data_IF_230023121305
#
_entry.id   IF_230023121305
#
_cell.length_a   1.000
_cell.length_b   1.000
_cell.length_c   1.000
_cell.angle_alpha   90.00
_cell.angle_beta   90.00
_cell.angle_gamma   90.00
#
_symmetry.space_group_name_H-M   'P 1'
#
loop_
_entity.id
_entity.type
_entity.pdbx_description
1 polymer ?
#
# COMPACT_ATOMS: atom_id res chain seq x y z
N UNK A 1 -28.50 6.41 -6.08
CA UNK A 1 -27.98 6.43 -4.97
C UNK A 1 -28.26 5.53 -3.82
N UNK A 2 -27.20 4.84 -3.12
CA UNK A 2 -26.88 3.73 -2.34
C UNK A 2 -26.84 4.32 -0.83
N UNK A 3 -28.24 4.49 -0.05
CA UNK A 3 -28.27 4.78 1.32
C UNK A 3 -27.41 4.03 2.21
N UNK A 4 -26.24 5.28 3.41
CA UNK A 4 -25.49 4.41 4.17
C UNK A 4 -26.17 4.72 5.65
N UNK A 5 -25.70 3.74 6.31
CA UNK A 5 -26.01 4.30 7.95
C UNK A 5 -25.37 4.46 8.50
N UNK A 6 -25.09 5.73 8.74
CA UNK A 6 -24.11 6.29 9.97
C UNK A 6 -24.44 5.62 11.36
N UNK A 7 -22.88 5.87 11.90
CA UNK A 7 -22.80 5.38 12.68
C UNK A 7 -22.26 6.01 13.91
N UNK A 8 -21.74 6.51 15.20
CA UNK A 8 -21.27 7.30 16.25
C UNK A 8 -20.45 6.39 16.93
N UNK A 9 -19.36 6.95 17.41
CA UNK A 9 -18.58 6.53 18.35
C UNK A 9 -19.02 4.73 19.36
N UNK A 10 -20.09 5.00 20.02
CA UNK A 10 -20.87 3.77 20.39
C UNK A 10 -21.18 3.12 19.70
N UNK A 11 -21.16 2.68 18.39
CA UNK A 11 -21.83 1.57 17.26
C UNK A 11 -23.13 1.74 17.03
N UNK A 12 -23.74 3.57 17.71
CA UNK A 12 -25.57 3.53 17.17
C UNK A 12 -25.85 4.23 16.33
N UNK A 13 -26.61 4.20 15.31
CA UNK A 13 -27.07 4.33 14.09
C UNK A 13 -27.23 6.37 14.21
N UNK A 14 -26.69 6.99 13.57
CA UNK A 14 -26.59 8.10 13.89
C UNK A 14 -27.31 9.26 12.00
N UNK A 15 -28.06 8.08 11.79
CA UNK A 15 -28.86 8.47 10.51
C UNK A 15 -28.35 7.80 9.11
N UNK A 16 -28.71 8.27 8.36
CA UNK A 16 -28.02 8.13 6.72
C UNK A 16 -27.76 9.18 5.96
N UNK A 17 -26.79 8.74 5.20
CA UNK A 17 -26.22 9.55 4.25
C UNK A 17 -26.07 8.99 2.84
N UNK A 18 -26.59 9.75 1.91
CA UNK A 18 -26.64 9.35 0.29
C UNK A 18 -24.99 9.74 -0.23
N UNK A 19 -24.55 8.57 -0.90
CA UNK A 19 -23.87 8.36 -1.66
C UNK A 19 -24.04 8.67 -3.65
N UNK A 20 -23.00 9.29 -4.01
CA UNK A 20 -22.84 9.37 -5.30
C UNK A 20 -22.56 8.10 -6.34
N UNK A 21 -23.41 7.35 -6.87
CA UNK A 21 -23.18 6.82 -7.73
C UNK A 21 -22.25 6.62 -8.86
N UNK A 22 -21.66 8.09 -9.31
CA UNK A 22 -20.63 8.36 -10.04
C UNK A 22 -19.20 8.02 -9.50
N UNK A 23 -19.60 8.07 -8.00
CA UNK A 23 -18.12 7.78 -7.32
C UNK A 23 -18.19 6.15 -6.66
N UNK A 24 -19.16 5.73 -5.87
CA UNK A 24 -19.77 4.75 -5.46
C UNK A 24 -20.30 3.48 -5.93
N UNK A 25 -20.69 3.82 -7.04
CA UNK A 25 -21.91 3.03 -7.78
C UNK A 25 -21.18 2.43 -9.31
N UNK A 26 -20.02 2.73 -9.30
CA UNK A 26 -18.95 2.45 -10.27
C UNK A 26 -18.92 0.94 -10.52
N UNK A 27 -18.97 -0.39 -11.68
CA UNK A 27 -18.52 -1.23 -11.78
C UNK A 27 -17.03 -1.50 -11.96
N UNK A 28 -16.32 -2.09 -10.62
CA UNK A 28 -15.01 -1.60 -10.29
C UNK A 28 -14.23 -2.79 -11.65
N UNK A 29 -13.33 -2.20 -11.97
CA UNK A 29 -12.35 -2.54 -12.98
C UNK A 29 -10.63 -3.02 -12.11
N UNK A 30 -11.14 -5.09 -11.72
CA UNK A 30 -9.49 -5.05 -11.17
C UNK A 30 -8.71 -4.88 -11.63
N UNK A 31 -8.32 -4.34 -13.49
CA UNK A 31 -7.49 -4.86 -13.76
C UNK A 31 -6.29 -3.39 -13.88
N UNK A 32 -7.46 -2.10 -13.61
CA UNK A 32 -6.78 -0.59 -13.23
C UNK A 32 -6.71 -0.95 -12.05
N UNK A 33 -6.95 -1.45 -11.22
CA UNK A 33 -6.70 -1.70 -9.49
C UNK A 33 -5.34 -2.77 -9.21
N UNK A 34 -5.36 -3.18 -9.86
CA UNK A 34 -3.91 -4.03 -9.81
C UNK A 34 -2.78 -3.39 -10.54
N UNK A 35 -3.41 -2.90 -11.78
CA UNK A 35 -1.66 -2.32 -12.51
C UNK A 35 -1.53 -0.73 -11.40
N UNK A 36 -2.33 0.16 -10.77
CA UNK A 36 -2.39 1.00 -9.90
C UNK A 36 -1.51 0.51 -8.72
N UNK A 37 -1.99 -0.68 -8.05
CA UNK A 37 -1.39 -1.21 -6.96
C UNK A 37 0.16 -2.14 -7.15
N UNK A 38 0.74 -2.69 -8.71
CA UNK A 38 1.93 -2.87 -8.68
C UNK A 38 2.61 -1.49 -8.93
N UNK A 39 2.16 -0.45 -9.47
CA UNK A 39 3.00 0.71 -9.56
C UNK A 39 3.14 1.19 -8.56
N UNK A 40 2.26 1.17 -7.41
CA UNK A 40 2.74 2.23 -5.74
C UNK A 40 3.80 0.94 -5.22
N UNK A 41 3.60 -0.40 -5.74
CA UNK A 41 4.64 -1.26 -4.81
C UNK A 41 6.21 -1.58 -5.51
N UNK A 42 6.26 -1.05 -6.89
CA UNK A 42 7.15 -0.77 -7.77
C UNK A 42 7.81 0.61 -7.42
N UNK A 43 7.60 1.47 -7.05
CA UNK A 43 7.78 2.90 -7.00
C UNK A 43 8.31 2.93 -5.14
N UNK A 44 7.36 2.18 -4.39
CA UNK A 44 8.52 2.15 -2.74
C UNK A 44 9.57 1.10 -2.98
N UNK A 45 10.17 0.67 -4.09
CA UNK A 45 10.80 -0.30 -3.91
C UNK A 45 12.05 0.96 -4.07
N UNK A 46 13.43 0.76 -2.98
CA UNK A 46 14.59 1.56 -2.94
C UNK A 46 15.51 1.67 -4.03
N UNK A 47 15.41 0.16 -4.67
CA UNK A 47 16.23 -0.79 -5.92
C UNK A 47 18.13 -0.48 -5.40
N UNK A 48 18.18 -0.56 -4.31
CA UNK A 48 19.87 -0.58 -3.53
C UNK A 48 20.36 -1.95 -3.98
N UNK A 49 20.10 -3.19 -4.63
CA UNK A 49 20.65 -4.24 -4.55
C UNK A 49 21.68 -4.32 -5.58
N UNK A 50 22.57 -5.15 -5.43
CA UNK A 50 23.92 -5.02 -5.97
C UNK A 50 24.88 -6.16 -5.73
N UNK A 51 25.12 -6.70 -6.57
CA UNK A 51 26.42 -8.03 -5.93
C UNK A 51 27.83 -7.66 -7.46
N UNK A 52 29.13 -7.99 -7.26
CA UNK A 52 29.66 -8.10 -7.69
C UNK A 52 30.05 -9.16 -9.46
N UNK A 53 29.88 -8.60 -10.08
CA UNK A 53 30.53 -9.40 -10.97
C UNK A 53 31.80 -9.75 -11.59
N UNK A 54 32.24 -10.62 -12.26
CA UNK A 54 33.59 -11.23 -12.18
C UNK A 54 34.60 -10.02 -12.36
N UNK A 55 34.06 -9.45 -13.00
CA UNK A 55 35.12 -8.21 -13.44
C UNK A 55 35.29 -7.51 -11.95
N UNK A 56 34.38 -7.18 -11.54
CA UNK A 56 34.47 -6.22 -9.43
C UNK A 56 34.63 -6.92 -8.99
N UNK A 57 35.13 -8.26 -8.39
CA UNK A 57 36.19 -8.86 -7.76
C UNK A 57 36.88 -9.15 -7.89
N UNK A 58 37.96 -8.37 -6.14
CA UNK A 58 39.16 -8.76 -6.27
C UNK A 58 40.00 -9.63 -6.83
N UNK A 59 41.01 -9.75 -7.67
CA UNK A 59 41.57 -10.73 -7.74
C UNK A 59 41.98 -11.33 -9.38
N UNK A 60 41.96 -12.45 -9.58
CA UNK A 60 41.92 -12.71 -10.96
C UNK A 60 43.36 -12.17 -12.10
N UNK A 61 42.88 -11.40 -13.68
CA UNK A 61 44.37 -10.99 -14.11
C UNK A 61 45.28 -12.32 -14.35
N UNK A 62 45.70 -13.17 -13.56
CA UNK A 62 46.72 -14.00 -13.87
C UNK A 62 45.61 -15.57 -14.13
N UNK A 63 45.80 -16.27 -15.26
CA UNK A 63 45.47 -17.81 -15.44
C UNK A 63 46.48 -18.42 -14.07
N UNK A 64 45.30 -18.94 -13.49
CA UNK A 64 45.97 -19.82 -12.62
C UNK A 64 46.82 -21.33 -12.65
N UNK A 65 46.74 -21.39 -13.41
CA UNK A 65 47.70 -22.84 -14.43
C UNK A 65 47.86 -22.98 -15.54
N UNK A 66 48.52 -23.45 -16.07
CA UNK A 66 49.16 -23.91 -18.22
C UNK A 66 47.42 -24.53 -18.55
N UNK A 67 47.24 -24.84 -19.28
CA UNK A 67 46.01 -25.15 -20.09
C UNK A 67 45.85 -26.33 -20.14
N UNK A 68 46.96 -27.25 -20.27
CA UNK A 68 47.10 -29.06 -20.16
C UNK A 68 48.15 -29.28 -19.55
N UNK A 69 48.35 -30.37 -19.07
CA UNK A 69 49.73 -31.02 -18.36
C UNK A 69 49.47 -31.04 -17.08
N UNK A 70 48.21 -30.70 -16.52
CA UNK A 70 48.02 -30.22 -14.57
C UNK A 70 47.20 -31.36 -14.45
N UNK A 71 46.40 -32.32 -15.15
CA UNK A 71 45.20 -33.43 -14.69
C UNK A 71 44.14 -32.56 -13.88
N UNK A 72 44.46 -31.47 -14.24
CA UNK A 72 42.86 -30.49 -13.22
C UNK A 72 42.52 -30.06 -14.12
N UNK A 73 41.25 -29.67 -14.12
CA UNK A 73 40.15 -28.83 -14.95
C UNK A 73 40.31 -27.80 -15.48
N UNK A 74 40.12 -27.44 -16.75
CA UNK A 74 40.50 -25.95 -17.39
C UNK A 74 40.36 -24.57 -16.45
N UNK A 75 41.15 -24.32 -16.49
CA UNK A 75 40.75 -22.96 -15.60
C UNK A 75 40.96 -21.40 -16.03
N UNK A 76 40.39 -20.76 -16.26
CA UNK A 76 40.43 -18.94 -16.92
C UNK A 76 40.77 -18.19 -15.63
N UNK A 77 39.96 -18.16 -15.12
CA UNK A 77 40.41 -17.10 -14.03
C UNK A 77 40.28 -17.21 -12.63
N UNK A 78 40.63 -17.11 -11.59
CA UNK A 78 40.35 -17.37 -9.93
C UNK A 78 38.99 -16.95 -9.51
N UNK A 79 38.64 -15.62 -10.17
CA UNK A 79 36.62 -15.41 -10.17
C UNK A 79 35.85 -15.03 -10.91
N UNK A 80 36.12 -16.44 -11.87
CA UNK A 80 34.85 -16.89 -12.81
C UNK A 80 34.03 -17.72 -11.58
N UNK A 81 32.71 -17.55 -11.87
CA UNK A 81 31.30 -17.69 -10.96
C UNK A 81 31.17 -19.02 -10.46
N UNK A 82 32.00 -19.94 -11.04
CA UNK A 82 31.87 -21.16 -10.80
C UNK A 82 33.11 -21.74 -9.60
N UNK A 83 33.99 -20.67 -9.51
CA UNK A 83 34.62 -20.73 -8.61
C UNK A 83 34.38 -20.01 -6.72
N UNK A 84 34.54 -20.51 -5.74
CA UNK A 84 34.45 -20.34 -4.40
C UNK A 84 34.89 -18.47 -4.26
N UNK A 85 33.95 -17.86 -4.03
CA UNK A 85 34.58 -16.75 -3.96
C UNK A 85 34.52 -15.47 -5.12
N UNK A 86 34.41 -16.19 -6.50
CA UNK A 86 34.06 -15.62 -7.62
C UNK A 86 32.97 -14.69 -7.59
N UNK A 87 32.94 -13.89 -8.84
CA UNK A 87 31.83 -12.54 -9.04
C UNK A 87 30.27 -13.98 -9.75
N UNK A 88 29.12 -12.84 -9.70
CA UNK A 88 28.08 -13.41 -9.44
C UNK A 88 27.79 -12.94 -11.47
N UNK A 89 27.06 -14.32 -12.15
CA UNK A 89 26.66 -14.18 -13.27
C UNK A 89 25.27 -13.12 -13.78
N UNK A 90 25.32 -12.05 -14.32
CA UNK A 90 24.45 -11.20 -14.02
C UNK A 90 23.74 -10.73 -12.66
N UNK A 91 25.13 -10.09 -12.14
CA UNK A 91 25.13 -9.35 -10.91
C UNK A 91 23.83 -8.54 -11.02
N UNK A 92 22.94 -8.20 -10.00
CA UNK A 92 21.94 -7.45 -10.07
C UNK A 92 22.58 -6.05 -9.55
N UNK A 93 22.39 -4.66 -10.29
CA UNK A 93 23.00 -3.10 -10.11
C UNK A 93 21.91 -2.82 -9.52
N UNK A 94 22.06 -1.75 -8.88
CA UNK A 94 21.45 -0.61 -8.53
C UNK A 94 20.94 0.04 -9.98
N UNK A 95 19.10 -0.10 -9.68
CA UNK A 95 18.21 0.62 -10.80
C UNK A 95 16.97 1.43 -9.95
N UNK A 96 16.41 2.36 -10.78
CA UNK A 96 14.98 2.44 -10.15
C UNK A 96 13.80 1.68 -11.04
N UNK A 97 13.34 1.56 -9.94
CA UNK A 97 12.03 0.89 -10.41
C UNK A 97 10.83 1.56 -10.75
N UNK A 98 10.84 2.79 -10.46
CA UNK A 98 9.74 3.62 -10.38
C UNK A 98 9.28 3.89 -11.69
N UNK A 99 8.03 4.54 -12.16
CA UNK A 99 7.09 4.21 -13.23
C UNK A 99 6.19 5.09 -13.28
N UNK A 100 5.44 5.79 -13.92
CA UNK A 100 3.92 6.64 -13.56
C UNK A 100 3.23 6.03 -14.96
N UNK A 101 1.83 6.10 -14.37
CA UNK A 101 0.67 5.37 -15.19
C UNK A 101 -0.49 6.65 -15.99
N UNK A 102 -1.29 7.08 -16.61
CA UNK A 102 -1.69 7.59 -17.10
C UNK A 102 -2.96 8.57 -15.81
N UNK A 103 -3.12 9.83 -15.54
CA UNK A 103 -4.04 10.33 -14.78
C UNK A 103 -5.47 9.39 -14.67
N UNK A 104 -5.91 9.35 -16.13
CA UNK A 104 -7.47 8.61 -16.24
C UNK A 104 -7.52 7.38 -15.66
N UNK A 105 -6.38 6.54 -15.91
CA UNK A 105 -5.97 4.93 -15.32
C UNK A 105 -6.53 4.74 -13.50
N UNK A 106 -5.37 5.89 -12.95
CA UNK A 106 -5.19 6.37 -11.90
C UNK A 106 -6.79 6.58 -10.75
N UNK A 107 -7.20 7.45 -11.84
CA UNK A 107 -8.81 7.89 -11.18
C UNK A 107 -9.37 6.50 -11.43
N UNK A 108 -9.74 5.87 -12.68
CA UNK A 108 -10.68 4.53 -12.83
C UNK A 108 -10.35 3.97 -11.29
N UNK A 109 -9.11 3.34 -11.13
CA UNK A 109 -8.86 2.42 -10.24
C UNK A 109 -8.97 2.65 -8.85
N UNK A 110 -9.33 4.42 -8.48
CA UNK A 110 -9.34 4.92 -7.16
C UNK A 110 -10.65 4.57 -7.50
N UNK A 111 -12.06 5.30 -7.82
CA UNK A 111 -13.47 5.25 -7.94
C UNK A 111 -13.67 3.64 -8.18
N UNK A 112 -13.22 2.40 -8.53
CA UNK A 112 -13.11 0.97 -8.99
C UNK A 112 -12.73 0.55 -7.25
N UNK A 113 -12.05 1.12 -6.64
CA UNK A 113 -11.55 0.49 -4.90
C UNK A 113 -12.75 1.28 -4.36
N UNK A 114 -13.01 2.86 -4.12
CA UNK A 114 -14.67 3.00 -3.70
C UNK A 114 -15.57 2.15 -3.59
N UNK A 115 -16.14 1.83 -4.40
CA UNK A 115 -17.00 1.14 -5.09
C UNK A 115 -17.16 -0.14 -4.91
N UNK A 116 -16.32 -1.36 -4.77
CA UNK A 116 -15.68 -2.09 -4.45
C UNK A 116 -16.16 -2.04 -2.79
N UNK A 117 -15.55 -1.25 -2.30
CA UNK A 117 -15.90 -1.11 -0.92
C UNK A 117 -17.14 -1.02 -0.12
N UNK A 118 -17.72 -0.17 -1.28
CA UNK A 118 -19.46 0.08 -0.94
C UNK A 118 -20.20 -1.04 -1.12
N UNK A 119 -19.84 -1.68 -2.40
CA UNK A 119 -20.96 -3.15 -2.76
C UNK A 119 -20.23 -4.14 -1.90
N UNK A 120 -19.20 -4.65 -1.17
CA UNK A 120 -18.88 -5.47 -0.42
C UNK A 120 -19.42 -5.09 1.29
N UNK A 121 -20.12 -4.14 1.65
CA UNK A 121 -20.59 -3.70 2.72
C UNK A 121 -19.54 -3.42 3.36
N UNK A 122 -18.10 -3.10 3.19
CA UNK A 122 -16.99 -2.82 3.85
C UNK A 122 -16.80 -1.54 4.71
N UNK A 123 -17.34 -0.67 3.92
CA UNK A 123 -17.60 0.94 4.21
C UNK A 123 -18.45 1.03 5.21
N UNK A 124 -17.63 1.39 6.47
CA UNK A 124 -18.44 2.02 7.91
C UNK A 124 -18.22 4.07 7.94
N UNK A 125 -19.33 4.56 7.76
CA UNK A 125 -19.55 5.85 7.61
C UNK A 125 -19.57 6.42 8.95
N UNK A 126 -18.90 6.90 9.55
CA UNK A 126 -18.76 7.85 10.93
C UNK A 126 -19.39 9.50 10.88
N UNK A 127 -20.28 9.69 11.77
CA UNK A 127 -20.75 10.82 11.94
C UNK A 127 -19.37 11.76 12.70
N UNK A 128 -18.56 11.68 13.33
CA UNK A 128 -17.74 12.13 14.07
C UNK A 128 -16.57 11.05 14.53
N UNK A 129 -15.67 11.62 14.48
CA UNK A 129 -14.31 10.36 15.23
C UNK A 129 -13.27 11.70 16.19
N UNK A 130 -14.07 11.84 17.30
CA UNK A 130 -13.00 13.07 18.30
C UNK A 130 -12.59 13.13 19.97
N UNK A 131 -10.97 12.70 20.00
CA UNK A 131 -10.92 12.08 21.38
C UNK A 131 -10.13 13.49 22.14
N UNK A 132 -10.76 13.96 23.12
CA UNK A 132 -10.14 15.16 24.27
C UNK A 132 -8.49 14.94 24.36
N UNK A 133 -8.58 13.62 24.67
CA UNK A 133 -7.11 12.68 24.68
C UNK A 133 -6.95 12.01 23.78
N UNK A 134 -4.86 11.99 23.47
CA UNK A 134 -4.72 10.89 22.43
C UNK A 134 -4.71 9.19 23.49
N UNK A 135 -5.61 8.53 23.20
CA UNK A 135 -5.69 7.00 24.42
C UNK A 135 -5.96 5.98 23.23
N UNK A 136 -5.20 5.09 23.19
CA UNK A 136 -5.35 3.73 22.52
C UNK A 136 -6.55 2.92 22.98
N UNK A 137 -6.68 2.79 24.15
CA UNK A 137 -8.34 2.27 25.15
C UNK A 137 -9.13 2.62 24.21
N UNK A 138 -9.51 4.11 24.25
CA UNK A 138 -10.93 4.27 23.50
C UNK A 138 -11.03 4.12 21.98
N UNK A 139 -10.14 4.35 21.40
CA UNK A 139 -9.81 4.01 20.10
C UNK A 139 -10.38 2.32 19.43
N UNK A 140 -10.10 1.41 20.70
CA UNK A 140 -10.09 0.18 20.42
C UNK A 140 -11.34 -0.13 21.04
N UNK A 141 -11.99 1.02 22.05
CA UNK A 141 -13.29 0.33 22.28
C UNK A 141 -14.49 1.17 20.99
N UNK A 142 -13.85 1.79 20.66
CA UNK A 142 -14.79 2.49 19.49
C UNK A 142 -14.35 1.66 18.28
N UNK A 143 -13.55 1.18 17.77
CA UNK A 143 -13.59 -0.29 16.56
C UNK A 143 -14.31 -1.62 17.08
N UNK A 144 -14.23 -2.00 18.47
CA UNK A 144 -14.79 -2.95 18.81
C UNK A 144 -16.77 -2.90 18.50
N UNK A 145 -17.22 -1.66 19.10
CA UNK A 145 -18.68 -0.99 18.74
C UNK A 145 -19.15 -1.32 17.51
N UNK A 146 -18.07 -0.29 16.77
CA UNK A 146 -18.42 -0.84 15.00
C UNK A 146 -18.21 -2.19 14.52
N UNK A 147 -17.78 -2.87 15.26
CA UNK A 147 -17.02 -4.37 14.89
C UNK A 147 -16.49 -4.54 13.59
N UNK A 148 -15.52 -3.36 13.87
CA UNK A 148 -14.27 -3.23 12.61
C UNK A 148 -13.07 -4.31 13.36
N UNK A 149 -13.24 -5.42 13.43
CA UNK A 149 -12.56 -6.48 13.89
C UNK A 149 -11.17 -6.69 13.41
N UNK A 150 -11.11 -5.95 12.25
CA UNK A 150 -9.90 -6.80 11.44
C UNK A 150 -8.92 -5.19 11.16
N UNK A 151 -8.27 -5.56 10.04
CA UNK A 151 -7.33 -4.03 9.11
C UNK A 151 -8.50 -3.21 8.76
N UNK A 152 -8.33 -2.02 9.38
CA UNK A 152 -9.26 -0.84 9.21
C UNK A 152 -8.32 0.62 8.64
N UNK A 153 -8.70 0.84 7.52
CA UNK A 153 -8.23 2.64 7.00
C UNK A 153 -9.43 3.51 7.59
N UNK A 154 -9.15 4.46 8.38
CA UNK A 154 -9.86 5.47 9.21
C UNK A 154 -9.19 6.09 7.86
N UNK A 155 -10.24 6.79 7.40
CA UNK A 155 -9.99 8.05 6.68
C UNK A 155 -11.04 9.71 7.27
N UNK A 156 -10.01 10.90 7.80
CA UNK A 156 -10.60 12.17 8.00
C UNK A 156 -10.57 13.08 6.48
N UNK A 157 -11.49 14.00 7.06
CA UNK A 157 -11.42 15.33 6.00
C UNK A 157 -9.72 15.90 6.17
N UNK A 158 -9.66 15.89 7.37
CA UNK A 158 -8.92 17.19 8.64
C UNK A 158 -7.84 15.99 8.94
N UNK A 159 -6.58 16.81 9.42
CA UNK A 159 -5.95 15.95 10.51
C UNK A 159 -6.38 16.71 12.06
N UNK A 160 -6.35 15.50 12.44
CA UNK A 160 -6.48 15.17 14.18
C UNK A 160 -5.53 14.73 14.65
N UNK A 161 -4.48 15.15 15.16
CA UNK A 161 -3.42 14.60 16.40
C UNK A 161 -3.84 13.43 17.42
N UNK A 162 -4.60 13.43 17.81
CA UNK A 162 -5.48 12.95 19.19
C UNK A 162 -5.99 11.62 18.25
N UNK A 163 -6.69 11.52 17.19
CA UNK A 163 -7.18 10.55 16.55
C UNK A 163 -5.85 9.81 16.15
N UNK A 164 -5.23 10.45 15.24
CA UNK A 164 -3.61 9.81 14.85
C UNK A 164 -3.20 9.24 15.39
N UNK A 165 -2.77 9.62 17.36
CA UNK A 165 -1.85 9.30 17.93
C UNK A 165 -2.56 7.94 18.81
N UNK A 166 -4.15 7.85 18.67
CA UNK A 166 -4.70 7.06 19.40
C UNK A 166 -5.08 5.98 18.57
N UNK A 167 -4.43 5.72 17.19
CA UNK A 167 -4.66 4.72 16.19
C UNK A 167 -3.41 3.93 15.83
N UNK A 168 -2.16 5.03 16.51
CA UNK A 168 -0.81 4.76 15.71
C UNK A 168 0.13 3.39 16.37
N UNK A 169 -0.58 2.74 17.23
CA UNK A 169 0.25 1.92 18.42
C UNK A 169 -0.75 0.49 17.82
N UNK A 170 -2.25 0.66 17.06
CA UNK A 170 -2.67 -0.30 16.85
C UNK A 170 -2.36 -1.66 15.71
N UNK A 171 -1.94 -2.53 15.79
CA UNK A 171 -1.91 -3.04 15.08
C UNK A 171 -3.16 -3.53 13.64
N UNK A 172 -2.56 -3.54 11.91
CA UNK A 172 -3.32 -3.35 11.46
C UNK A 172 -4.32 -2.23 10.98
N UNK A 173 -4.40 -1.33 11.57
CA UNK A 173 -5.30 0.15 11.76
C UNK A 173 -4.51 1.47 11.25
N UNK A 174 -4.64 1.87 10.17
CA UNK A 174 -4.02 3.18 9.49
C UNK A 174 -5.19 4.24 9.72
N UNK A 175 -4.58 5.32 9.45
CA UNK A 175 -5.43 6.43 9.51
C UNK A 175 -4.66 7.08 8.54
N UNK A 176 -5.52 7.96 7.45
CA UNK A 176 -5.67 8.48 6.48
C UNK A 176 -6.19 10.10 6.30
N UNK A 177 -5.66 10.98 5.27
CA UNK A 177 -6.63 11.86 4.74
C UNK A 177 -7.16 11.78 3.25
N UNK A 178 -8.43 11.99 3.10
CA UNK A 178 -8.47 12.31 1.73
C UNK A 178 -7.88 12.50 0.83
N UNK A 179 -6.84 13.28 1.00
CA UNK A 179 -5.76 14.19 0.10
C UNK A 179 -4.91 12.91 -0.21
N UNK A 180 -4.22 12.51 0.97
CA UNK A 180 -3.23 11.50 0.50
C UNK A 180 -3.44 9.70 0.69
N UNK A 181 -4.75 9.44 1.01
CA UNK A 181 -5.76 8.17 0.38
C UNK A 181 -5.00 7.36 -1.07
N UNK A 182 -4.41 6.30 -0.82
CA UNK A 182 -4.49 5.80 -2.05
C UNK A 182 -4.92 4.10 -2.28
N UNK A 183 -5.19 4.03 -3.36
CA UNK A 183 -6.05 2.12 -4.06
C UNK A 183 -5.19 1.43 -2.96
N UNK A 184 -4.01 1.28 -2.95
CA UNK A 184 -3.65 0.32 -2.21
C UNK A 184 -4.05 0.29 -1.07
N UNK A 185 -3.60 1.39 -0.16
CA UNK A 185 -4.20 0.96 1.46
C UNK A 185 -5.63 0.95 1.19
N UNK A 186 -6.67 1.14 0.57
CA UNK A 186 -8.18 1.06 -0.08
C UNK A 186 -7.92 -0.34 0.23
N UNK A 187 -7.66 -0.92 -0.70
CA UNK A 187 -7.61 -2.51 -0.93
C UNK A 187 -6.95 -3.21 0.19
N UNK A 188 -5.93 -2.83 0.89
CA UNK A 188 -5.41 -3.44 1.71
C UNK A 188 -5.69 -3.65 3.10
N UNK A 189 -6.56 -2.97 3.54
CA UNK A 189 -7.68 -3.38 4.52
C UNK A 189 -9.29 -3.46 4.48
N UNK A 190 -9.68 -4.72 5.04
CA UNK A 190 -10.96 -5.10 4.96
C UNK A 190 -12.13 -3.85 5.46
N UNK A 191 -11.77 -3.11 6.33
CA UNK A 191 -12.85 -2.13 7.03
C UNK A 191 -12.17 -0.54 6.39
N UNK A 192 -13.13 0.25 5.70
CA UNK A 192 -13.03 1.32 5.69
C UNK A 192 -13.77 2.24 6.09
N UNK A 193 -13.10 2.54 6.90
CA UNK A 193 -13.89 3.82 7.79
C UNK A 193 -13.91 4.97 7.54
N UNK A 194 -15.12 6.03 7.39
CA UNK A 194 -14.87 7.47 6.76
C UNK A 194 -15.56 8.25 7.27
N UNK A 195 -15.12 9.13 7.83
CA UNK A 195 -15.97 10.49 8.66
C UNK A 195 -17.26 11.13 7.42
N UNK A 196 -18.33 11.86 8.47
CA UNK A 196 -19.08 12.23 7.06
C UNK A 196 -18.90 13.19 6.38
N UNK A 197 -18.08 14.38 7.15
CA UNK A 197 -17.34 15.71 6.47
C UNK A 197 -16.10 14.64 5.20
N UNK A 198 -15.25 13.63 5.19
CA UNK A 198 -14.41 12.93 4.76
C UNK A 198 -14.89 12.34 3.55
N UNK A 199 -16.29 11.83 3.42
CA UNK A 199 -17.29 11.36 2.12
C UNK A 199 -17.51 12.77 1.32
N UNK A 200 -17.90 14.07 1.95
CA UNK A 200 -18.11 15.22 1.41
C UNK A 200 -17.02 15.56 0.29
N UNK A 201 -15.97 15.05 1.02
CA UNK A 201 -14.77 15.97 0.49
C UNK A 201 -14.00 14.78 -0.78
N UNK A 202 -14.57 13.47 -0.52
CA UNK A 202 -14.40 12.59 -1.65
C UNK A 202 -14.89 13.10 -2.68
N UNK A 203 -16.14 13.82 -2.51
CA UNK A 203 -17.35 13.44 -3.60
C UNK A 203 -16.96 15.22 -4.60
N UNK A 204 -16.60 16.21 -3.92
CA UNK A 204 -15.81 16.99 -4.04
C UNK A 204 -14.70 17.05 -5.10
N UNK A 205 -13.78 15.91 -4.56
CA UNK A 205 -12.42 15.45 -5.00
C UNK A 205 -12.53 14.88 -7.03
N UNK A 206 -13.17 13.55 -6.19
CA UNK A 206 -13.66 12.83 -7.52
C UNK A 206 -14.65 13.26 -8.65
N UNK A 207 -15.97 14.27 -7.89
CA UNK A 207 -17.00 14.99 -9.04
C UNK A 207 -16.56 15.11 -10.38
#
# INVERSE_FOLDING_TARGET
MSKVTMLNMAGQEAGQIELKDEIFGIEPNQNAVHAVIKNILANRRQGTQSAKTRAEVRGGGRKPFRQKGTGRHRQGSSTDPSQVGGGVVFAPKPRSYRYTLPKKLRRLAMLSALSSKAQENELIVMDEIKFEAPKTKEMIKMLENIKAEKKALIVMAEKDENVIRSAANIQGIRTTLVTTMNVYEIINHTNFIVTKEAIKKIEEVYS
#
